data_IF_294537986637
#
_entry.id   IF_294537986637
#
_cell.length_a   1.000
_cell.length_b   1.000
_cell.length_c   1.000
_cell.angle_alpha   90.00
_cell.angle_beta   90.00
_cell.angle_gamma   90.00
#
_symmetry.space_group_name_H-M   'P 1'
#
loop_
_entity.id
_entity.type
_entity.pdbx_description
1 polymer ?
#
# COMPACT_ATOMS: atom_id res chain seq x y z
N UNK A 1 47.76 94.16 0.27
CA UNK A 1 48.20 94.59 1.29
C UNK A 1 47.43 93.27 2.42
N UNK A 2 48.17 92.90 3.64
CA UNK A 2 48.01 92.31 4.15
C UNK A 2 47.68 92.75 5.94
N UNK A 3 46.67 93.74 6.22
CA UNK A 3 47.08 94.88 7.33
C UNK A 3 47.00 94.74 8.54
N UNK A 4 46.45 93.86 9.17
CA UNK A 4 46.71 92.66 10.14
C UNK A 4 47.95 91.25 10.71
N UNK A 5 48.64 91.15 9.42
CA UNK A 5 49.23 90.07 9.81
C UNK A 5 48.57 88.40 9.79
N UNK A 6 47.50 88.05 9.16
CA UNK A 6 46.80 87.08 9.52
C UNK A 6 46.96 85.80 8.51
N UNK A 7 47.52 86.24 7.44
CA UNK A 7 48.05 85.41 5.99
C UNK A 7 46.98 85.90 4.70
N UNK A 8 45.31 86.28 5.42
CA UNK A 8 44.44 87.01 4.00
C UNK A 8 44.98 88.16 3.50
N UNK A 9 44.81 88.46 2.55
CA UNK A 9 45.11 90.31 1.92
C UNK A 9 43.79 90.79 2.04
N UNK A 10 43.98 92.00 2.68
CA UNK A 10 42.75 92.88 2.44
C UNK A 10 41.78 92.68 1.78
N UNK A 11 42.59 92.54 0.60
CA UNK A 11 41.12 92.23 -0.70
C UNK A 11 40.38 91.19 -0.67
N UNK A 12 41.03 89.85 -0.76
CA UNK A 12 40.06 88.58 0.08
C UNK A 12 39.09 88.77 1.01
N UNK A 13 39.58 89.56 2.05
CA UNK A 13 39.13 89.58 3.26
C UNK A 13 37.54 90.34 2.98
N UNK A 14 37.49 91.48 2.02
CA UNK A 14 36.62 92.81 1.85
C UNK A 14 35.87 91.65 1.43
N UNK A 15 36.43 90.53 -0.01
CA UNK A 15 35.19 90.16 -0.94
C UNK A 15 34.97 88.39 0.18
N UNK A 16 35.48 88.22 0.88
CA UNK A 16 34.92 87.07 1.94
C UNK A 16 34.45 87.54 3.24
N UNK A 17 34.38 88.90 3.15
CA UNK A 17 33.43 89.17 4.37
C UNK A 17 33.99 89.22 5.98
N UNK A 18 35.16 89.28 6.19
CA UNK A 18 36.05 89.72 7.53
C UNK A 18 36.47 90.67 7.29
N UNK A 19 37.04 91.09 8.41
CA UNK A 19 37.26 92.50 9.05
C UNK A 19 38.86 92.75 8.73
N UNK A 20 39.49 93.41 7.96
CA UNK A 20 40.55 93.62 6.99
C UNK A 20 41.35 93.98 8.28
N UNK A 21 41.33 94.56 9.12
CA UNK A 21 42.36 95.37 10.33
C UNK A 21 41.96 94.41 11.58
N UNK A 22 41.44 93.12 11.69
CA UNK A 22 41.39 92.30 12.67
C UNK A 22 42.00 90.79 12.63
N UNK A 23 43.22 90.76 13.14
CA UNK A 23 43.80 89.57 12.95
C UNK A 23 43.01 88.33 13.65
N UNK A 24 42.10 88.32 14.20
CA UNK A 24 40.64 87.33 14.60
C UNK A 24 39.54 87.55 13.82
N UNK A 25 39.70 87.65 12.84
CA UNK A 25 38.17 87.90 11.92
C UNK A 25 38.80 87.24 10.91
N UNK A 26 39.39 86.00 10.59
CA UNK A 26 39.58 85.19 9.36
C UNK A 26 38.08 85.22 8.16
N UNK A 27 38.84 85.24 7.04
CA UNK A 27 37.35 84.37 5.87
C UNK A 27 37.26 82.67 6.88
N UNK A 28 35.82 82.54 5.88
CA UNK A 28 35.34 81.16 6.20
C UNK A 28 36.15 80.64 5.15
N UNK A 29 36.58 79.44 5.50
CA UNK A 29 37.30 78.47 4.67
C UNK A 29 37.82 77.24 4.75
N UNK A 30 36.93 76.24 4.51
CA UNK A 30 36.38 75.40 5.28
C UNK A 30 37.74 74.06 5.40
N UNK A 31 38.14 74.28 3.84
CA UNK A 31 39.20 73.38 3.57
C UNK A 31 40.44 73.64 3.91
N UNK A 32 40.68 74.56 4.31
CA UNK A 32 42.10 75.51 4.41
C UNK A 32 43.07 75.35 3.56
N UNK A 33 42.66 75.26 1.70
CA UNK A 33 43.13 75.75 0.66
C UNK A 33 43.92 77.22 0.82
N UNK A 34 43.35 78.02 1.37
CA UNK A 34 43.60 79.66 1.23
C UNK A 34 42.71 80.35 0.03
N UNK A 35 41.61 79.85 -0.24
CA UNK A 35 40.43 79.98 -1.17
C UNK A 35 39.17 80.39 0.28
N UNK A 36 38.27 81.57 0.14
CA UNK A 36 37.59 81.49 1.33
C UNK A 36 36.31 80.94 0.40
N UNK A 37 35.74 80.05 1.16
CA UNK A 37 34.19 79.17 0.67
C UNK A 37 33.03 80.68 -0.34
N UNK A 38 33.41 81.73 -0.28
CA UNK A 38 32.76 82.32 -1.42
C UNK A 38 33.26 82.20 -2.47
N UNK A 39 34.13 82.08 -2.83
CA UNK A 39 35.04 82.38 -3.96
C UNK A 39 35.85 80.90 -4.37
N UNK A 40 35.58 80.21 -3.10
CA UNK A 40 35.64 78.94 -3.89
C UNK A 40 34.43 78.49 -4.44
N UNK A 41 34.43 76.93 -5.39
CA UNK A 41 33.84 76.35 -6.24
C UNK A 41 33.93 75.13 -5.34
N UNK A 42 34.56 74.83 -4.98
CA UNK A 42 34.35 73.30 -3.87
C UNK A 42 34.97 73.25 -2.60
N UNK A 43 33.89 73.61 -1.57
CA UNK A 43 34.20 74.41 -0.09
C UNK A 43 34.63 73.68 1.32
N UNK A 44 34.72 72.28 0.09
CA UNK A 44 35.45 71.14 1.10
C UNK A 44 36.43 70.18 0.32
N UNK A 45 36.74 70.39 -0.68
CA UNK A 45 37.52 69.81 -1.28
C UNK A 45 37.35 68.30 -2.07
N UNK A 46 36.30 68.20 -1.76
CA UNK A 46 35.75 66.62 -2.03
C UNK A 46 36.09 66.10 -3.54
N UNK A 47 36.63 67.00 -4.08
CA UNK A 47 36.44 67.00 -5.90
C UNK A 47 35.02 67.23 -6.72
N UNK A 48 33.77 67.87 -5.61
CA UNK A 48 32.87 67.95 -6.56
C UNK A 48 32.36 69.37 -6.64
N UNK A 49 32.03 69.88 -7.46
CA UNK A 49 31.93 71.78 -7.50
C UNK A 49 30.28 71.78 -6.46
N UNK A 50 30.60 72.71 -5.49
CA UNK A 50 28.96 73.10 -4.58
C UNK A 50 27.88 73.14 -5.03
N UNK A 51 28.36 73.41 -6.39
CA UNK A 51 26.50 73.58 -7.47
C UNK A 51 26.11 72.31 -7.90
N UNK A 52 26.88 71.04 -7.47
CA UNK A 52 26.35 69.70 -7.99
C UNK A 52 26.44 69.14 -6.87
N UNK A 53 26.87 69.45 -5.65
CA UNK A 53 27.39 68.93 -4.03
C UNK A 53 25.94 69.18 -3.91
N UNK A 54 24.74 67.59 -3.01
CA UNK A 54 24.53 68.21 -2.09
C UNK A 54 24.58 68.20 -0.68
N UNK A 55 25.68 68.34 -0.45
CA UNK A 55 26.57 68.32 1.10
C UNK A 55 27.88 69.08 0.68
N UNK A 56 27.86 70.92 0.17
CA UNK A 56 28.85 71.52 0.22
C UNK A 56 29.49 71.94 1.40
N UNK A 57 29.59 71.38 1.99
CA UNK A 57 30.18 71.50 3.64
C UNK A 57 30.52 70.54 3.79
N UNK A 58 30.69 69.09 3.90
CA UNK A 58 30.98 67.80 3.59
C UNK A 58 31.79 67.04 3.02
N UNK A 59 33.12 66.88 3.08
CA UNK A 59 34.03 66.33 1.91
C UNK A 59 33.44 64.52 2.10
N UNK A 60 32.75 64.26 2.98
CA UNK A 60 32.26 62.49 2.97
C UNK A 60 31.33 62.71 2.12
N UNK A 61 30.34 63.32 1.43
CA UNK A 61 29.01 63.46 1.26
C UNK A 61 28.80 64.38 0.21
N UNK A 62 28.41 63.64 -0.91
CA UNK A 62 28.33 64.79 -2.33
C UNK A 62 26.82 64.73 -2.80
N UNK A 63 26.29 63.23 -2.80
CA UNK A 63 25.07 63.21 -3.25
C UNK A 63 24.08 63.10 -2.19
N UNK A 64 22.46 62.99 -2.40
CA UNK A 64 21.60 62.26 -1.39
C UNK A 64 20.45 62.42 -2.88
N UNK A 65 20.44 60.95 -3.09
CA UNK A 65 19.95 60.55 -4.23
C UNK A 65 18.31 60.90 -4.12
N UNK A 66 17.30 60.24 -2.60
CA UNK A 66 16.17 60.48 -2.50
C UNK A 66 16.14 61.97 -1.38
N UNK A 67 16.40 62.76 -1.96
CA UNK A 67 16.56 63.58 -0.95
C UNK A 67 16.11 64.07 0.72
N UNK A 68 16.16 62.93 1.35
CA UNK A 68 15.87 62.84 3.18
C UNK A 68 16.83 64.10 3.89
N UNK A 69 17.98 64.31 3.23
CA UNK A 69 18.87 65.37 4.00
C UNK A 69 20.11 64.38 4.71
N UNK A 70 20.01 62.83 4.22
CA UNK A 70 21.38 62.37 5.06
C UNK A 70 22.12 62.19 3.24
N UNK A 71 23.24 61.52 3.41
CA UNK A 71 24.27 61.51 2.14
C UNK A 71 24.56 59.80 2.12
N UNK A 72 24.07 59.65 0.64
CA UNK A 72 24.56 58.00 0.10
C UNK A 72 25.85 57.35 0.36
N UNK A 73 26.70 57.99 1.22
CA UNK A 73 27.56 57.24 2.05
C UNK A 73 27.33 57.09 3.32
N UNK A 74 26.50 57.64 3.84
CA UNK A 74 25.99 57.69 5.33
C UNK A 74 24.79 57.15 5.51
N UNK A 75 23.99 56.89 4.34
CA UNK A 75 22.70 56.40 4.17
C UNK A 75 22.92 54.97 4.11
N UNK A 76 21.74 54.07 4.09
CA UNK A 76 21.69 53.05 4.20
C UNK A 76 20.59 52.68 3.17
N UNK A 77 19.79 53.38 3.22
CA UNK A 77 18.87 52.99 1.66
C UNK A 77 18.47 53.95 1.23
N UNK A 78 19.37 54.40 0.01
CA UNK A 78 19.54 55.10 -0.78
C UNK A 78 18.36 56.16 -1.65
N UNK A 79 17.53 55.11 -1.91
CA UNK A 79 16.45 55.77 -2.66
C UNK A 79 14.89 55.71 -2.08
N UNK A 80 14.35 55.27 -0.58
CA UNK A 80 14.16 55.06 0.28
C UNK A 80 13.01 54.28 0.00
N UNK A 81 12.95 53.17 -0.80
CA UNK A 81 12.22 51.62 -1.18
C UNK A 81 12.15 50.74 0.24
N UNK A 82 12.86 51.02 0.96
CA UNK A 82 13.19 50.15 2.38
C UNK A 82 13.71 48.90 2.26
N UNK A 83 14.27 48.60 1.14
CA UNK A 83 15.05 48.07 1.47
C UNK A 83 16.62 48.79 1.67
N UNK A 84 17.72 47.55 2.42
CA UNK A 84 18.96 48.63 2.51
C UNK A 84 19.67 48.41 1.20
N UNK A 85 20.73 49.00 0.57
CA UNK A 85 21.84 49.05 -0.59
C UNK A 85 21.93 47.85 -0.71
N UNK A 86 22.84 47.11 0.80
CA UNK A 86 23.46 46.22 1.17
C UNK A 86 22.16 44.79 0.83
N UNK A 87 21.10 45.10 0.71
CA UNK A 87 19.87 43.76 0.50
C UNK A 87 19.61 43.49 -0.32
N UNK A 88 19.54 44.89 -1.49
CA UNK A 88 19.89 45.06 -2.82
C UNK A 88 20.78 44.69 -3.96
N UNK A 89 22.26 45.36 -3.01
CA UNK A 89 23.20 44.49 -3.89
C UNK A 89 23.11 42.87 -3.61
N UNK A 90 22.46 42.36 -2.62
CA UNK A 90 23.17 41.11 -2.14
C UNK A 90 21.44 40.33 -3.79
N UNK A 91 20.93 41.06 -3.30
CA UNK A 91 19.54 40.48 -4.38
C UNK A 91 19.58 40.97 -5.48
N UNK A 92 20.54 41.59 -6.00
CA UNK A 92 20.47 41.72 -7.89
C UNK A 92 19.98 43.18 -7.92
N UNK A 93 19.43 43.94 -7.51
CA UNK A 93 18.57 45.10 -7.29
C UNK A 93 19.78 46.56 -7.24
N UNK A 94 18.75 47.56 -7.86
CA UNK A 94 19.78 48.44 -7.95
C UNK A 94 19.25 49.78 -7.11
N UNK A 95 20.14 50.41 -6.12
CA UNK A 95 19.69 50.88 -4.65
C UNK A 95 19.65 52.73 -4.88
N UNK A 96 19.65 53.04 -6.03
CA UNK A 96 19.44 54.04 -6.51
C UNK A 96 18.25 54.22 -7.39
N UNK A 97 17.08 52.94 -7.64
CA UNK A 97 16.29 53.13 -8.22
C UNK A 97 14.93 52.40 -7.55
N UNK A 98 14.21 53.64 -7.00
CA UNK A 98 12.40 53.46 -5.77
C UNK A 98 12.03 52.09 -6.10
N UNK A 99 11.67 51.90 -8.02
CA UNK A 99 10.82 50.69 -8.36
C UNK A 99 11.84 49.58 -8.55
N UNK A 100 12.98 49.48 -7.95
CA UNK A 100 14.15 48.34 -8.50
C UNK A 100 13.83 47.50 -7.29
N UNK A 101 12.99 47.72 -6.64
CA UNK A 101 12.78 46.50 -5.54
C UNK A 101 12.98 45.33 -5.66
N UNK A 102 13.47 44.39 -4.17
CA UNK A 102 13.83 42.64 -4.47
C UNK A 102 12.61 42.22 -4.42
N UNK A 103 12.16 41.48 -5.15
CA UNK A 103 11.30 40.06 -4.82
C UNK A 103 11.70 39.52 -3.21
N UNK A 104 10.31 39.63 -2.86
CA UNK A 104 10.53 38.62 -1.48
C UNK A 104 8.94 38.22 -1.48
N UNK A 105 8.73 36.67 -1.74
CA UNK A 105 7.29 36.33 -2.04
C UNK A 105 6.86 36.36 -0.41
N UNK A 106 7.15 35.36 0.54
CA UNK A 106 6.76 35.41 1.27
C UNK A 106 6.75 36.78 2.82
N UNK A 107 7.31 37.69 2.62
CA UNK A 107 7.52 38.87 2.94
C UNK A 107 7.97 38.66 4.37
N UNK A 108 9.06 38.18 4.65
CA UNK A 108 9.89 38.35 5.52
C UNK A 108 10.92 38.74 5.62
N UNK A 109 11.29 39.53 4.88
CA UNK A 109 12.77 40.49 4.27
C UNK A 109 13.95 39.83 3.85
N UNK A 110 13.77 38.71 3.57
CA UNK A 110 15.06 38.27 2.91
C UNK A 110 14.28 38.02 1.29
N UNK A 111 14.75 38.31 0.39
CA UNK A 111 14.83 38.43 -0.97
C UNK A 111 15.01 36.44 -1.76
N UNK A 112 13.92 36.62 -2.48
CA UNK A 112 14.02 34.87 -3.19
C UNK A 112 15.66 34.50 -3.75
N UNK A 113 16.24 35.65 -4.17
CA UNK A 113 17.46 35.42 -4.72
C UNK A 113 18.71 33.97 -3.76
N UNK A 114 18.53 34.94 -2.20
CA UNK A 114 18.47 34.38 -1.05
C UNK A 114 18.53 33.61 0.25
N UNK A 115 16.98 33.57 -0.34
CA UNK A 115 16.30 32.98 0.88
C UNK A 115 16.80 31.55 0.38
N UNK A 116 16.29 30.58 1.26
CA UNK A 116 16.11 28.43 0.69
C UNK A 116 14.11 28.61 0.48
N UNK A 117 13.87 29.35 1.16
CA UNK A 117 12.28 28.98 1.50
C UNK A 117 11.53 29.97 0.76
N UNK A 118 11.63 30.32 -0.15
CA UNK A 118 11.00 31.60 -0.91
C UNK A 118 9.64 32.09 -0.64
N UNK A 119 8.52 30.97 -0.27
CA UNK A 119 7.78 30.88 -0.33
C UNK A 119 7.10 31.03 1.35
N UNK A 120 7.48 30.29 2.09
CA UNK A 120 7.57 30.24 3.80
C UNK A 120 6.83 29.42 4.17
N UNK A 121 6.69 28.05 3.53
CA UNK A 121 5.79 27.08 3.54
C UNK A 121 6.61 25.90 4.71
N UNK A 122 8.05 26.06 4.71
CA UNK A 122 8.58 25.34 5.32
C UNK A 122 9.41 24.21 4.63
N UNK A 123 8.91 24.38 3.13
CA UNK A 123 9.91 23.44 2.65
C UNK A 123 10.87 23.91 1.91
N UNK A 124 12.35 23.56 1.78
CA UNK A 124 13.40 24.95 0.81
C UNK A 124 13.03 24.68 -0.45
N UNK A 125 13.36 25.31 -1.51
CA UNK A 125 13.27 25.59 -2.76
C UNK A 125 13.72 24.10 -3.11
N UNK A 126 15.21 23.74 -3.38
CA UNK A 126 15.61 22.77 -3.52
C UNK A 126 15.04 21.19 -3.47
N UNK A 127 14.22 21.50 -2.62
CA UNK A 127 12.91 20.14 -2.23
C UNK A 127 11.55 20.10 -2.36
N UNK A 128 10.88 21.60 -3.06
CA UNK A 128 10.10 22.18 -3.43
C UNK A 128 9.96 21.84 -4.54
N UNK A 129 8.69 21.51 -5.33
CA UNK A 129 8.24 21.25 -6.63
C UNK A 129 7.38 22.72 -7.24
N UNK A 130 7.14 23.53 -6.31
CA UNK A 130 6.39 24.71 -6.21
C UNK A 130 7.03 25.99 -5.32
N UNK A 131 8.26 25.96 -5.49
CA UNK A 131 8.94 27.13 -4.61
C UNK A 131 8.39 28.88 -4.40
N UNK A 132 7.30 29.23 -4.80
CA UNK A 132 6.81 30.58 -4.52
C UNK A 132 5.25 29.99 -4.54
N UNK A 133 4.64 28.79 -3.70
CA UNK A 133 3.20 28.82 -3.77
C UNK A 133 3.04 28.07 -2.62
N UNK A 134 2.59 29.00 -1.61
CA UNK A 134 3.05 28.12 0.09
C UNK A 134 1.79 27.25 0.17
N UNK A 135 1.08 26.60 -0.38
CA UNK A 135 -0.03 25.78 -0.76
C UNK A 135 0.54 24.48 -1.02
N UNK A 136 1.46 23.99 -2.51
CA UNK A 136 1.96 23.28 -2.90
C UNK A 136 3.43 23.04 -2.75
N UNK A 137 4.30 21.81 -1.93
CA UNK A 137 5.24 21.21 -2.23
C UNK A 137 5.65 19.92 -3.32
N UNK A 138 4.82 19.62 -3.57
CA UNK A 138 5.09 18.16 -4.41
C UNK A 138 3.91 17.96 -5.16
N UNK A 139 4.16 17.17 -6.26
CA UNK A 139 3.39 17.01 -7.53
C UNK A 139 3.93 15.32 -8.22
N UNK A 140 2.87 14.11 -7.63
CA UNK A 140 3.27 13.16 -7.29
C UNK A 140 3.14 12.65 -8.79
N UNK A 141 2.78 12.41 -9.34
CA UNK A 141 1.98 12.20 -10.65
C UNK A 141 2.93 13.25 -11.85
N UNK A 142 3.53 14.14 -11.84
CA UNK A 142 4.13 15.48 -12.07
C UNK A 142 3.15 15.73 -13.66
N UNK A 143 2.28 15.66 -13.54
CA UNK A 143 1.45 16.87 -14.58
C UNK A 143 1.45 18.21 -14.12
N UNK A 144 2.12 18.92 -13.14
CA UNK A 144 2.13 20.43 -13.07
C UNK A 144 1.45 21.00 -12.14
N UNK A 145 0.04 20.19 -11.37
CA UNK A 145 -0.87 20.45 -10.51
C UNK A 145 0.10 19.78 -9.20
N UNK A 146 -0.40 21.04 -8.15
CA UNK A 146 0.36 20.03 -7.13
C UNK A 146 -0.67 19.19 -5.83
N UNK A 147 0.08 18.55 -5.32
CA UNK A 147 -0.77 17.35 -4.63
C UNK A 147 -1.85 17.75 -3.71
N UNK A 148 -1.83 18.92 -3.48
CA UNK A 148 -2.84 19.58 -2.49
C UNK A 148 -4.34 20.25 -3.40
N UNK A 149 -3.83 20.70 -4.83
CA UNK A 149 -4.92 21.29 -5.87
C UNK A 149 -5.41 20.21 -6.42
N UNK A 150 -4.58 19.02 -6.33
CA UNK A 150 -4.58 18.14 -7.66
C UNK A 150 -6.24 17.63 -7.12
N UNK A 151 -6.89 16.66 -8.14
CA UNK A 151 -7.94 15.67 -8.24
C UNK A 151 -7.85 13.75 -8.17
N UNK A 152 -6.75 13.90 -8.95
CA UNK A 152 -6.30 12.98 -9.20
C UNK A 152 -4.49 12.63 -9.01
N UNK A 153 -4.28 12.98 -7.83
CA UNK A 153 -2.95 12.94 -7.45
C UNK A 153 -2.08 12.19 -8.16
N UNK A 154 -2.21 10.81 -8.18
CA UNK A 154 -1.34 9.82 -8.38
C UNK A 154 -1.56 9.19 -9.99
N UNK A 155 -2.41 9.97 -10.31
CA UNK A 155 -2.40 9.99 -12.00
C UNK A 155 -2.74 8.69 -12.55
N UNK A 156 -3.69 7.94 -11.46
CA UNK A 156 -4.36 6.56 -12.16
C UNK A 156 -5.49 6.56 -12.97
N UNK A 157 -6.33 7.97 -13.02
CA UNK A 157 -7.48 8.21 -14.05
C UNK A 157 -8.91 8.55 -12.48
N UNK A 158 -8.20 7.67 -12.10
CA UNK A 158 -9.68 7.66 -10.51
C UNK A 158 -9.30 9.20 -9.54
N UNK A 159 -10.22 9.84 -9.30
CA UNK A 159 -10.29 11.27 -8.43
C UNK A 159 -10.27 10.82 -6.87
N UNK A 160 -9.25 11.47 -6.15
CA UNK A 160 -8.72 10.64 -4.98
C UNK A 160 -10.40 11.16 -4.01
N UNK A 161 -11.41 11.69 -4.60
CA UNK A 161 -13.04 11.34 -3.74
C UNK A 161 -13.68 9.89 -3.56
N UNK A 162 -13.10 8.82 -4.64
CA UNK A 162 -13.44 8.10 -5.27
C UNK A 162 -12.34 6.85 -5.19
N UNK A 163 -11.28 7.22 -4.87
CA UNK A 163 -9.71 6.30 -4.92
C UNK A 163 -9.98 6.11 -3.71
N UNK A 164 -9.68 4.83 -3.21
CA UNK A 164 -8.81 4.34 -2.10
C UNK A 164 -7.41 3.72 -1.60
N UNK A 165 -7.19 4.41 -2.79
CA UNK A 165 -5.04 4.52 -2.56
C UNK A 165 -4.88 5.99 -3.49
N UNK A 166 -5.65 6.79 -2.93
CA UNK A 166 -4.76 8.11 -3.80
C UNK A 166 -3.33 8.96 -4.05
N UNK A 167 -2.57 7.69 -3.43
CA UNK A 167 -1.26 7.87 -3.76
C UNK A 167 -0.23 6.90 -4.30
N UNK A 168 -1.25 6.13 -5.17
CA UNK A 168 -0.85 4.71 -5.73
C UNK A 168 -1.27 4.54 -6.17
N UNK A 169 -0.50 4.85 -7.90
CA UNK A 169 -0.95 4.48 -9.41
C UNK A 169 -1.35 3.48 -10.09
N UNK A 170 -1.22 2.62 -8.83
CA UNK A 170 -1.32 0.93 -9.32
C UNK A 170 -3.05 0.55 -8.99
N UNK A 171 -3.03 0.94 -7.74
CA UNK A 171 -5.05 0.47 -7.27
C UNK A 171 -5.55 1.74 -6.81
N UNK A 172 -6.76 1.34 -7.24
CA UNK A 172 -8.01 2.43 -6.64
C UNK A 172 -9.37 1.84 -6.35
N UNK A 173 -9.31 0.09 -6.19
CA UNK A 173 -10.47 -0.20 -5.77
C UNK A 173 -9.65 -1.74 -4.70
N UNK A 174 -10.47 -1.65 -3.56
CA UNK A 174 -10.09 -2.52 -2.15
C UNK A 174 -11.15 -3.37 -1.74
N UNK A 175 -11.96 -4.59 -2.52
CA UNK A 175 -13.61 -4.74 -2.62
C UNK A 175 -14.05 -5.33 -1.31
N UNK A 176 -12.85 -5.96 -0.22
CA UNK A 176 -13.10 -6.65 1.12
C UNK A 176 -12.76 -5.69 2.17
N UNK A 177 -12.25 -4.70 1.84
CA UNK A 177 -11.65 -3.61 3.10
C UNK A 177 -10.89 -3.49 3.59
N UNK A 178 -9.56 -4.58 3.56
CA UNK A 178 -8.38 -5.15 4.13
C UNK A 178 -6.92 -4.37 4.10
N UNK A 179 -7.26 -3.52 2.96
CA UNK A 179 -6.41 -2.29 2.85
C UNK A 179 -5.33 -3.30 2.14
N UNK A 180 -5.14 -3.81 0.89
CA UNK A 180 -4.38 -4.15 -0.35
C UNK A 180 -5.59 -4.07 -1.19
N UNK A 181 -5.13 -3.12 -1.79
CA UNK A 181 -6.05 -2.96 -3.28
C UNK A 181 -6.14 -4.50 -4.40
N UNK A 182 -7.30 -4.59 -5.23
CA UNK A 182 -7.59 -5.53 -6.05
C UNK A 182 -6.53 -6.17 -6.54
N UNK A 183 -6.11 -5.52 -7.33
CA UNK A 183 -4.55 -5.22 -8.38
C UNK A 183 -3.59 -6.40 -7.24
N UNK A 184 -3.12 -5.90 -6.33
CA UNK A 184 -1.86 -6.62 -5.53
C UNK A 184 -2.69 -7.80 -4.47
N UNK A 185 -3.79 -7.41 -4.53
CA UNK A 185 -4.64 -8.35 -3.55
C UNK A 185 -4.37 -10.51 -4.42
N UNK A 186 -4.73 -11.28 -3.80
CA UNK A 186 -4.83 -12.69 -4.43
C UNK A 186 -6.13 -12.92 -4.19
N UNK A 187 -7.11 -12.70 -3.23
CA UNK A 187 -7.77 -13.13 -2.94
C UNK A 187 -9.11 -11.94 -2.45
N UNK A 188 -9.40 -11.23 -3.60
CA UNK A 188 -10.28 -9.76 -3.69
C UNK A 188 -11.44 -9.69 -2.53
N UNK A 189 -12.33 -11.00 -2.35
CA UNK A 189 -13.07 -11.04 -1.46
C UNK A 189 -12.96 -11.60 -0.02
N UNK A 190 -11.91 -12.40 -0.02
CA UNK A 190 -11.57 -12.75 1.76
C UNK A 190 -12.37 -13.92 1.73
N UNK A 191 -12.77 -14.97 0.62
CA UNK A 191 -13.71 -16.14 1.14
C UNK A 191 -12.55 -17.39 1.71
N UNK A 192 -11.32 -17.19 1.38
CA UNK A 192 -10.48 -18.11 1.35
C UNK A 192 -9.74 -18.86 -0.37
N UNK A 193 -10.73 -18.85 -1.20
CA UNK A 193 -10.43 -19.19 -2.30
C UNK A 193 -9.09 -18.05 -3.28
N UNK A 194 -8.09 -17.95 -3.81
CA UNK A 194 -7.77 -17.32 -4.73
C UNK A 194 -8.38 -16.63 -6.02
N UNK A 195 -8.07 -15.32 -6.50
CA UNK A 195 -8.78 -15.07 -7.74
C UNK A 195 -8.82 -15.93 -9.03
N UNK A 196 -7.25 -16.13 -8.55
CA UNK A 196 -6.90 -17.09 -9.87
C UNK A 196 -7.87 -18.54 -9.33
N UNK A 197 -7.89 -19.25 -8.62
CA UNK A 197 -8.40 -20.56 -8.35
C UNK A 197 -10.34 -20.51 -9.02
N UNK A 198 -10.20 -19.34 -7.98
CA UNK A 198 -11.74 -19.28 -8.63
C UNK A 198 -12.13 -18.57 -10.10
N UNK A 199 -11.47 -17.91 -10.92
CA UNK A 199 -11.57 -17.57 -11.97
C UNK A 199 -11.28 -19.04 -13.27
N UNK A 200 -10.30 -20.03 -12.51
CA UNK A 200 -10.22 -21.75 -13.44
C UNK A 200 -11.54 -22.32 -13.00
N UNK A 201 -12.26 -22.05 -11.89
CA UNK A 201 -12.83 -22.87 -11.81
C UNK A 201 -14.34 -22.59 -12.03
N UNK A 202 -14.46 -21.11 -12.66
CA UNK A 202 -15.43 -20.29 -13.57
C UNK A 202 -16.34 -19.45 -12.29
N UNK A 203 -16.22 -19.05 -11.02
CA UNK A 203 -16.66 -18.47 -10.10
C UNK A 203 -16.20 -17.08 -10.39
N UNK A 204 -16.41 -15.78 -9.95
CA UNK A 204 -16.59 -14.28 -9.66
C UNK A 204 -15.60 -13.89 -8.51
N UNK A 205 -14.40 -13.56 -8.34
CA UNK A 205 -13.37 -13.50 -7.46
C UNK A 205 -13.84 -12.49 -6.42
N UNK A 206 -15.06 -11.68 -6.96
CA UNK A 206 -15.53 -10.36 -5.95
C UNK A 206 -16.68 -10.88 -5.60
N UNK A 207 -17.29 -11.97 -5.20
CA UNK A 207 -18.35 -12.10 -4.58
C UNK A 207 -18.15 -13.32 -3.76
N UNK A 208 -18.10 -13.46 -2.81
CA UNK A 208 -18.06 -14.06 -1.22
C UNK A 208 -18.67 -15.30 -0.92
N UNK A 209 -19.81 -14.80 -1.92
CA UNK A 209 -20.97 -16.06 -1.29
C UNK A 209 -20.95 -17.32 -2.75
N UNK A 210 -20.24 -17.05 -3.61
CA UNK A 210 -19.99 -18.14 -4.76
C UNK A 210 -18.93 -18.30 -4.85
N UNK A 211 -18.28 -19.29 -4.32
CA UNK A 211 -16.88 -19.94 -4.38
C UNK A 211 -16.87 -21.50 -4.75
N UNK A 212 -15.72 -21.91 -5.16
CA UNK A 212 -15.57 -23.48 -5.28
C UNK A 212 -15.81 -24.39 -3.91
N UNK A 213 -16.47 -25.46 -4.13
CA UNK A 213 -16.97 -26.46 -3.20
C UNK A 213 -15.57 -27.42 -2.43
N UNK A 214 -15.28 -27.73 -1.75
CA UNK A 214 -14.16 -28.11 -0.89
C UNK A 214 -14.72 -28.82 0.14
N UNK A 215 -15.54 -29.90 0.06
CA UNK A 215 -15.88 -30.65 1.47
C UNK A 215 -15.30 -30.78 2.17
N UNK A 216 -14.06 -31.62 2.04
CA UNK A 216 -13.16 -32.15 3.13
C UNK A 216 -12.59 -30.23 3.68
N UNK A 217 -12.47 -29.80 3.11
CA UNK A 217 -11.49 -28.53 3.48
C UNK A 217 -10.03 -28.59 3.04
N UNK A 218 -9.51 -29.66 2.26
CA UNK A 218 -8.02 -29.75 2.36
C UNK A 218 -7.50 -28.82 1.48
N UNK A 219 -7.89 -27.79 0.36
CA UNK A 219 -7.68 -26.80 -0.76
C UNK A 219 -7.81 -27.56 -2.10
N UNK A 220 -8.67 -28.37 -2.00
CA UNK A 220 -8.97 -28.35 -3.73
C UNK A 220 -10.49 -28.85 -3.85
N UNK A 221 -10.97 -28.04 -5.06
CA UNK A 221 -12.24 -28.26 -5.12
C UNK A 221 -12.79 -29.61 -5.27
N UNK A 222 -14.42 -29.81 -4.93
CA UNK A 222 -14.63 -31.50 -5.23
C UNK A 222 -14.63 -31.69 -6.75
N UNK A 223 -14.86 -30.73 -7.64
CA UNK A 223 -14.64 -31.11 -9.15
C UNK A 223 -13.51 -31.50 -9.80
N UNK A 224 -12.35 -31.81 -9.49
CA UNK A 224 -11.30 -31.67 -9.51
C UNK A 224 -10.05 -32.56 -7.99
N UNK A 225 -10.93 -33.11 -7.10
CA UNK A 225 -10.70 -33.83 -6.01
C UNK A 225 -10.99 -35.28 -6.87
N UNK A 226 -10.32 -36.45 -5.95
CA UNK A 226 -10.85 -37.67 -6.33
C UNK A 226 -11.19 -38.33 -4.78
N UNK A 227 -11.20 -37.36 -3.98
CA UNK A 227 -11.90 -38.45 -2.11
C UNK A 227 -12.43 -36.79 -1.80
N UNK A 228 -13.57 -36.34 -2.32
CA UNK A 228 -14.34 -35.64 -2.10
C UNK A 228 -14.45 -34.87 -0.40
N UNK A 229 -14.86 -36.14 0.21
CA UNK A 229 -14.85 -36.05 1.44
C UNK A 229 -13.87 -36.75 2.17
N UNK A 230 -12.69 -36.64 1.96
CA UNK A 230 -11.35 -37.02 2.79
C UNK A 230 -11.33 -38.51 3.51
N UNK A 231 -12.35 -39.06 3.22
CA UNK A 231 -12.65 -40.62 4.01
C UNK A 231 -11.55 -41.57 3.62
N UNK A 232 -10.87 -41.47 2.64
CA UNK A 232 -9.86 -42.51 2.22
C UNK A 232 -10.30 -43.03 1.37
N UNK A 233 -11.31 -43.12 0.48
CA UNK A 233 -12.29 -43.81 -0.68
C UNK A 233 -12.17 -42.46 -1.38
N UNK A 234 -11.97 -43.25 -2.90
CA UNK A 234 -11.91 -42.55 -3.56
C UNK A 234 -13.20 -42.20 -4.23
N UNK A 235 -13.98 -41.38 -4.70
CA UNK A 235 -15.36 -40.94 -5.38
C UNK A 235 -15.62 -42.34 -6.53
N UNK A 236 -14.37 -42.13 -7.57
CA UNK A 236 -14.78 -43.75 -8.29
C UNK A 236 -15.38 -44.63 -7.81
N UNK A 237 -14.53 -45.07 -6.55
CA UNK A 237 -14.70 -46.69 -5.90
C UNK A 237 -16.06 -46.30 -4.94
N UNK A 238 -16.52 -45.16 -4.56
CA UNK A 238 -17.81 -44.69 -3.51
C UNK A 238 -18.89 -44.76 -4.56
N UNK A 239 -18.97 -44.06 -5.70
CA UNK A 239 -19.51 -44.02 -6.91
C UNK A 239 -20.07 -45.55 -7.34
N UNK A 240 -19.51 -46.62 -7.67
CA UNK A 240 -19.55 -47.54 -7.99
C UNK A 240 -20.14 -48.87 -6.25
N UNK A 241 -19.43 -48.35 -5.47
CA UNK A 241 -20.02 -49.24 -4.66
C UNK A 241 -21.26 -48.54 -3.77
N UNK A 242 -21.66 -47.44 -4.28
CA UNK A 242 -22.86 -46.74 -3.75
C UNK A 242 -23.10 -45.93 -2.72
N UNK A 243 -22.28 -45.65 -2.22
CA UNK A 243 -21.72 -45.10 -0.85
C UNK A 243 -22.16 -43.20 -1.92
N UNK A 244 -21.64 -42.04 -1.22
CA UNK A 244 -21.98 -40.94 -0.97
C UNK A 244 -20.89 -40.37 -0.79
N UNK A 245 -19.96 -40.18 -2.32
CA UNK A 245 -18.41 -39.31 -2.06
C UNK A 245 -18.36 -37.62 -1.23
N UNK A 246 -19.44 -37.39 -1.09
CA UNK A 246 -19.86 -36.07 -0.46
C UNK A 246 -20.35 -35.93 1.65
N UNK A 247 -19.67 -37.63 1.96
CA UNK A 247 -20.23 -37.72 3.28
C UNK A 247 -19.10 -38.41 3.88
N UNK A 248 -17.95 -38.58 4.55
CA UNK A 248 -16.88 -39.47 5.24
C UNK A 248 -17.53 -40.05 6.23
N UNK A 249 -18.87 -40.43 6.36
CA UNK A 249 -19.70 -41.45 7.44
C UNK A 249 -20.10 -42.57 6.32
N UNK A 250 -20.09 -42.37 4.81
CA UNK A 250 -20.58 -43.23 4.05
C UNK A 250 -20.15 -43.88 3.04
N UNK A 251 -18.99 -44.69 4.09
CA UNK A 251 -18.13 -45.89 3.74
C UNK A 251 -18.39 -46.99 3.06
N UNK A 252 -17.80 -47.59 1.67
CA UNK A 252 -18.37 -48.51 1.24
C UNK A 252 -17.80 -49.65 2.59
N UNK A 253 -18.50 -50.73 2.20
CA UNK A 253 -18.50 -51.88 3.05
C UNK A 253 -17.77 -52.84 2.28
N UNK A 254 -16.70 -53.81 2.90
CA UNK A 254 -15.83 -54.99 2.26
C UNK A 254 -16.06 -55.93 3.69
N UNK A 255 -16.67 -57.27 3.50
CA UNK A 255 -16.57 -57.88 4.56
C UNK A 255 -15.55 -58.68 4.83
N UNK A 256 -15.52 -59.18 3.94
CA UNK A 256 -13.78 -60.49 3.72
C UNK A 256 -13.21 -59.20 3.37
N UNK A 257 -12.57 -58.40 3.04
CA UNK A 257 -11.57 -57.52 2.96
C UNK A 257 -10.72 -57.46 2.02
N UNK A 258 -11.04 -58.43 0.87
CA UNK A 258 -10.25 -58.64 -0.28
C UNK A 258 -10.22 -57.24 -1.40
N UNK A 259 -10.91 -56.47 -1.27
CA UNK A 259 -10.30 -54.89 -1.46
C UNK A 259 -11.47 -54.76 -2.46
N UNK A 260 -12.57 -55.46 -3.01
CA UNK A 260 -13.76 -54.81 -3.60
C UNK A 260 -15.02 -54.68 -2.52
N UNK A 261 -15.78 -54.61 -2.69
CA UNK A 261 -16.84 -53.60 -1.63
C UNK A 261 -18.22 -54.42 -1.89
N UNK A 262 -19.01 -54.82 -1.29
CA UNK A 262 -20.30 -55.72 -1.08
C UNK A 262 -20.96 -55.53 -2.30
N UNK A 263 -21.01 -54.53 -2.23
CA UNK A 263 -21.87 -54.10 -3.38
C UNK A 263 -21.57 -54.87 -5.37
N UNK A 264 -20.23 -54.50 -5.21
CA UNK A 264 -19.68 -55.43 -6.83
C UNK A 264 -19.03 -57.00 -6.18
N UNK A 265 -18.90 -57.07 -5.33
CA UNK A 265 -18.31 -58.08 -4.88
C UNK A 265 -19.37 -59.01 -5.59
N UNK A 266 -18.98 -60.95 -5.70
CA UNK A 266 -19.83 -61.65 -6.30
C UNK A 266 -19.77 -62.97 -4.90
N UNK A 267 -18.96 -62.53 -3.63
CA UNK A 267 -18.35 -63.70 -2.94
C UNK A 267 -18.50 -63.11 -1.80
N UNK A 268 -19.19 -61.96 -1.04
CA UNK A 268 -19.29 -61.36 -0.34
C UNK A 268 -18.51 -61.92 1.26
N UNK A 269 -18.16 -62.71 1.96
CA UNK A 269 -17.64 -62.93 2.60
C UNK A 269 -16.35 -64.24 2.54
N UNK A 270 -16.33 -64.27 1.26
CA UNK A 270 -14.73 -64.73 0.74
C UNK A 270 -14.56 -66.84 0.90
N UNK A 271 -15.70 -67.45 1.43
CA UNK A 271 -16.05 -68.20 1.28
C UNK A 271 -15.92 -69.31 0.34
N UNK A 272 -16.17 -68.38 -1.18
CA UNK A 272 -15.81 -69.65 -2.30
C UNK A 272 -17.38 -69.85 -2.80
N UNK A 273 -18.89 -69.67 -2.20
CA UNK A 273 -19.68 -69.41 -2.60
C UNK A 273 -19.77 -68.42 -3.46
N UNK A 274 -20.61 -67.95 -4.50
CA UNK A 274 -21.19 -66.64 -5.29
C UNK A 274 -22.46 -66.12 -4.70
N UNK A 275 -22.77 -65.23 -3.66
CA UNK A 275 -23.43 -64.22 -3.42
C UNK A 275 -24.65 -65.02 -3.94
N UNK A 276 -25.44 -64.75 -5.24
CA UNK A 276 -26.79 -64.84 -6.09
C UNK A 276 -26.81 -66.87 -5.34
N UNK A 277 -25.89 -67.50 -5.20
CA UNK A 277 -26.15 -69.03 -4.62
C UNK A 277 -25.83 -69.25 -3.38
N UNK A 278 -25.26 -68.26 -2.63
CA UNK A 278 -25.20 -69.06 -0.91
C UNK A 278 -26.17 -68.34 -0.15
N UNK A 279 -27.07 -69.27 0.18
CA UNK A 279 -28.02 -68.86 1.57
C UNK A 279 -27.53 -67.53 2.95
N UNK A 280 -26.24 -67.78 2.91
CA UNK A 280 -25.57 -66.95 4.26
C UNK A 280 -24.33 -65.87 3.38
N UNK A 281 -24.47 -65.64 2.79
CA UNK A 281 -23.71 -64.29 2.37
C UNK A 281 -23.06 -63.30 2.76
N UNK A 282 -23.01 -63.69 4.29
CA UNK A 282 -22.31 -62.85 4.86
C UNK A 282 -21.33 -63.56 6.54
N UNK A 283 -21.27 -64.83 6.09
CA UNK A 283 -20.95 -65.93 7.12
C UNK A 283 -19.99 -66.65 6.55
N UNK A 284 -18.68 -66.82 6.57
CA UNK A 284 -17.33 -67.61 5.80
C UNK A 284 -17.66 -68.84 6.34
N UNK A 285 -18.53 -69.34 7.02
CA UNK A 285 -18.37 -70.67 7.60
C UNK A 285 -19.60 -71.63 6.74
N UNK A 286 -20.70 -70.86 6.51
CA UNK A 286 -21.75 -71.33 5.84
C UNK A 286 -21.97 -71.24 4.77
N UNK A 287 -22.65 -71.94 3.72
CA UNK A 287 -23.27 -71.29 2.36
C UNK A 287 -24.17 -71.70 2.05
N UNK A 288 -25.03 -72.74 1.97
CA UNK A 288 -25.99 -73.66 2.25
C UNK A 288 -27.30 -74.33 3.67
N UNK A 289 -28.32 -73.80 3.17
CA UNK A 289 -29.44 -74.37 4.32
C UNK A 289 -30.37 -75.30 3.34
N UNK A 290 -29.93 -76.24 3.62
CA UNK A 290 -31.13 -77.23 2.68
C UNK A 290 -31.92 -77.16 2.82
N UNK A 291 -32.66 -77.43 4.73
CA UNK A 291 -34.00 -77.54 4.95
C UNK A 291 -34.81 -76.17 4.88
N UNK A 292 -33.73 -75.49 5.06
CA UNK A 292 -34.52 -73.66 5.03
C UNK A 292 -34.91 -73.35 6.44
N UNK A 293 -34.35 -73.90 7.38
CA UNK A 293 -34.90 -73.33 8.98
C UNK A 293 -34.12 -72.58 9.65
N UNK A 294 -32.53 -71.71 8.56
CA UNK A 294 -32.15 -70.44 8.83
C UNK A 294 -30.65 -71.05 9.28
N UNK A 295 -30.50 -72.48 9.90
CA UNK A 295 -29.02 -73.05 10.22
C UNK A 295 -28.14 -73.40 8.77
N UNK A 296 -27.00 -72.91 9.47
CA UNK A 296 -26.64 -73.50 8.08
C UNK A 296 -25.60 -74.94 8.50
N UNK A 297 -25.51 -75.95 7.44
CA UNK A 297 -25.49 -77.35 6.81
C UNK A 297 -24.27 -77.51 7.76
N UNK A 298 -23.39 -76.78 8.22
CA UNK A 298 -22.32 -77.05 8.78
C UNK A 298 -22.53 -77.00 10.19
N UNK A 299 -22.95 -76.01 11.01
CA UNK A 299 -23.95 -75.60 12.19
C UNK A 299 -24.56 -76.77 12.60
N UNK A 300 -25.69 -77.02 11.57
CA UNK A 300 -26.95 -78.16 11.81
C UNK A 300 -26.49 -79.25 12.06
N UNK A 301 -26.89 -79.83 12.91
CA UNK A 301 -27.29 -81.29 13.43
C UNK A 301 -28.12 -82.23 12.68
N UNK A 302 -29.12 -81.82 11.97
CA UNK A 302 -29.57 -82.34 11.17
C UNK A 302 -30.48 -81.40 9.33
N UNK A 303 -29.74 -81.70 8.67
CA UNK A 303 -29.31 -81.01 7.67
C UNK A 303 -30.19 -80.55 6.73
N UNK A 304 -31.20 -81.88 6.52
CA UNK A 304 -32.39 -82.09 5.84
C UNK A 304 -33.56 -81.84 6.25
N UNK A 305 -33.47 -82.11 7.79
CA UNK A 305 -35.05 -81.52 8.57
C UNK A 305 -35.88 -82.33 8.61
N UNK A 306 -35.39 -84.19 8.28
CA UNK A 306 -36.42 -84.98 8.14
C UNK A 306 -36.68 -85.70 9.79
N UNK A 307 -35.98 -85.21 10.87
CA UNK A 307 -35.70 -85.29 12.30
C UNK A 307 -35.04 -86.65 12.54
N UNK A 308 -33.91 -86.87 12.11
CA UNK A 308 -33.19 -87.48 12.29
C UNK A 308 -31.82 -86.58 12.30
N UNK A 309 -30.62 -87.26 13.05
CA UNK A 309 -29.32 -86.55 13.03
C UNK A 309 -28.66 -86.54 11.92
N UNK A 310 -27.55 -85.96 11.40
CA UNK A 310 -27.41 -86.47 10.31
C UNK A 310 -25.83 -86.81 11.07
N UNK A 311 -25.59 -87.39 12.49
CA UNK A 311 -24.58 -88.00 13.39
C UNK A 311 -25.05 -89.46 13.11
N UNK A 312 -26.55 -89.38 13.20
CA UNK A 312 -27.86 -91.20 13.32
C UNK A 312 -27.76 -91.55 12.16
N UNK A 313 -27.96 -90.65 11.15
CA UNK A 313 -27.89 -91.35 9.71
C UNK A 313 -26.45 -92.06 9.35
N UNK A 314 -25.74 -90.43 9.17
CA UNK A 314 -24.55 -91.46 9.16
C UNK A 314 -23.95 -92.42 9.83
N UNK A 315 -24.83 -92.78 10.38
CA UNK A 315 -24.54 -94.29 11.47
C UNK A 315 -25.66 -95.40 10.92
N UNK A 316 -26.32 -94.96 10.72
CA UNK A 316 -27.58 -96.33 10.03
C UNK A 316 -27.64 -95.87 8.20
N UNK A 317 -26.10 -95.38 7.90
CA UNK A 317 -26.15 -95.59 6.54
C UNK A 317 -27.33 -94.73 5.48
N UNK A 318 -27.64 -93.93 6.23
CA UNK A 318 -28.91 -93.63 5.30
C UNK A 318 -28.01 -92.13 4.94
N UNK A 319 -28.60 -91.09 3.86
CA UNK A 319 -27.97 -89.34 3.42
C UNK A 319 -28.60 -88.25 4.20
N UNK A 320 -27.74 -87.98 5.28
CA UNK A 320 -28.05 -86.74 5.88
C UNK A 320 -28.58 -85.62 4.98
N UNK A 321 -28.50 -85.29 3.75
CA UNK A 321 -29.20 -84.22 2.62
C UNK A 321 -29.98 -84.60 1.80
N UNK A 322 -30.81 -85.48 2.33
CA UNK A 322 -31.96 -86.27 1.72
C UNK A 322 -32.86 -86.49 2.43
N UNK A 323 -33.87 -85.65 2.78
CA UNK A 323 -35.55 -85.54 3.52
C UNK A 323 -36.57 -86.82 3.45
N UNK A 324 -35.81 -87.18 1.76
CA UNK A 324 -36.39 -88.79 1.91
C UNK A 324 -35.72 -89.93 2.16
N UNK A 325 -34.36 -89.85 2.96
CA UNK A 325 -33.45 -90.81 2.94
C UNK A 325 -33.39 -91.51 4.28
N UNK A 326 -34.63 -91.37 4.92
CA UNK A 326 -35.07 -92.01 6.18
C UNK A 326 -34.36 -93.31 6.57
N UNK A 327 -33.97 -93.41 8.17
CA UNK A 327 -33.26 -94.64 8.71
C UNK A 327 -34.29 -95.01 9.02
N UNK A 328 -34.23 -96.83 8.57
CA UNK A 328 -35.47 -97.13 8.86
C UNK A 328 -35.53 -98.09 10.50
N UNK A 329 -36.51 -97.85 11.34
CA UNK A 329 -36.69 -97.75 12.76
C UNK A 329 -38.07 -98.41 12.65
N UNK A 330 -38.17 -99.39 12.97
CA UNK A 330 -39.62 -100.74 12.96
C UNK A 330 -40.28 -100.20 14.33
N UNK A 331 -39.43 -99.84 15.48
CA UNK A 331 -40.10 -99.58 16.83
C UNK A 331 -40.18 -98.21 17.15
N UNK A 332 -39.62 -97.44 16.39
CA UNK A 332 -39.52 -96.24 16.86
C UNK A 332 -38.64 -95.51 18.14
N UNK A 333 -37.98 -96.16 18.36
CA UNK A 333 -36.85 -96.18 19.68
C UNK A 333 -36.21 -94.57 19.41
N UNK A 334 -35.92 -94.22 17.94
CA UNK A 334 -35.07 -93.33 17.38
C UNK A 334 -33.77 -93.69 17.61
N UNK A 335 -33.50 -94.93 17.11
CA UNK A 335 -32.28 -96.10 16.68
C UNK A 335 -32.08 -96.88 16.03
N UNK A 336 -31.94 -96.54 14.65
CA UNK A 336 -32.10 -97.66 13.62
C UNK A 336 -31.87 -98.91 13.95
N UNK A 337 -33.23 -99.84 13.24
CA UNK A 337 -32.43 -101.06 13.24
C UNK A 337 -31.50 -102.12 12.81
#
# INVERSE_FOLDING_TARGET
DDDDNDNWSDEEEIICGSEEMNQNSTPEDLDLDMICDIMDSDDDNDNVEDIQDAFPRDSSEWNDFDNDGTGDNADTDDDNDNWTDLDEISCMTDSLDYNSTPIDTDFDNLCDTIDDDDDGDSFNDLEDLFPLDPTENADMDGDGIGDNSDQDRDGDDVDNEIDLFPDNLSESVDYDEDGIGDNADLDDDNDGWTDLEEIESGYDPLNSEEYPLDTDSDGIEDKIDDDDDGDGFLDSVENTCQTNPLNSESIPSDFDNDGLCDFVDLDDDGDGAEDEIDDFPFDPIEYSDLDSDGIGNNADDDDDGDGWTDYQENNCISNPQDVNSVPSDTDGDGVCD
#
